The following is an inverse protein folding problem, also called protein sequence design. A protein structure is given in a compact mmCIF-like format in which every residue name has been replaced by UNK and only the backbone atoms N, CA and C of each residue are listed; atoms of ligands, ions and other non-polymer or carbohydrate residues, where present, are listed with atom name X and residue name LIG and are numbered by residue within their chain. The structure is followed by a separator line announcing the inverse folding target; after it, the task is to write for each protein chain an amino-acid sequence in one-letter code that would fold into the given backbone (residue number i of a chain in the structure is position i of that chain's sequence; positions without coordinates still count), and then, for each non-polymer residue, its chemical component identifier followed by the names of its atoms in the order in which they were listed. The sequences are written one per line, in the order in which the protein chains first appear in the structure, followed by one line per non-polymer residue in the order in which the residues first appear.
data_IF_164960441622
#
_entry.id   IF_164960441622
#
_cell.length_a   1.000
_cell.length_b   1.000
_cell.length_c   1.000
_cell.angle_alpha   90.00
_cell.angle_beta   90.00
_cell.angle_gamma   90.00
#
_symmetry.space_group_name_H-M   'P 1'
#
loop_
_entity.id
_entity.type
_entity.pdbx_description
1 polymer ?
#
# COMPACT_ATOMS: atom_id res chain seq x y z
N UNK A 1 55.07 42.34 -2.64
CA UNK A 1 54.97 41.41 -4.10
C UNK A 1 54.73 40.03 -2.90
N UNK A 2 53.42 39.39 -2.99
CA UNK A 2 53.66 37.83 -3.06
C UNK A 2 52.61 37.61 -1.69
N UNK A 3 51.03 38.03 -1.69
CA UNK A 3 50.17 36.47 -1.91
C UNK A 3 51.10 35.24 -1.02
N UNK A 4 50.23 34.65 -0.35
CA UNK A 4 49.25 33.89 -0.46
C UNK A 4 48.24 33.36 0.80
N UNK A 5 47.08 33.26 0.36
CA UNK A 5 45.51 33.09 1.63
C UNK A 5 45.85 31.23 1.36
N UNK A 6 45.53 31.26 2.73
CA UNK A 6 45.21 29.57 2.92
C UNK A 6 43.98 29.24 3.50
N UNK A 7 42.90 29.39 2.95
CA UNK A 7 41.91 29.18 3.43
C UNK A 7 41.58 27.67 3.67
N UNK A 8 40.83 27.22 5.45
CA UNK A 8 40.54 26.01 5.18
C UNK A 8 39.69 25.47 4.84
N UNK A 9 39.51 25.08 3.80
CA UNK A 9 38.17 24.24 2.78
C UNK A 9 37.94 23.00 4.14
N UNK A 10 36.93 23.00 4.98
CA UNK A 10 36.85 21.81 5.22
C UNK A 10 35.87 21.26 3.98
N UNK A 11 36.06 19.96 3.04
CA UNK A 11 35.34 19.56 3.07
C UNK A 11 34.16 18.44 3.47
N UNK A 12 32.55 19.23 3.76
CA UNK A 12 31.59 18.49 4.18
C UNK A 12 30.86 17.88 3.20
N UNK A 13 31.17 16.28 3.71
CA UNK A 13 30.79 15.33 2.60
C UNK A 13 29.27 15.27 3.25
N UNK A 14 28.73 15.57 1.92
CA UNK A 14 27.84 15.45 1.95
C UNK A 14 27.15 14.25 1.83
N UNK A 15 26.85 13.31 2.16
CA UNK A 15 26.35 12.20 2.06
C UNK A 15 24.79 12.17 1.95
N UNK A 16 24.61 12.52 0.52
CA UNK A 16 23.25 12.34 -0.07
C UNK A 16 22.91 10.87 -0.02
N UNK A 17 21.51 10.70 1.12
CA UNK A 17 20.36 9.64 1.35
C UNK A 17 20.01 9.32 -0.43
N UNK A 18 20.65 8.89 -1.18
CA UNK A 18 19.22 8.64 -2.60
C UNK A 18 18.48 7.57 -1.37
N UNK A 19 17.27 8.68 -1.14
CA UNK A 19 16.02 7.41 -0.87
C UNK A 19 15.37 7.08 -2.17
N UNK A 20 16.15 5.45 -2.18
CA UNK A 20 15.64 4.12 -3.33
C UNK A 20 14.75 4.12 -3.13
N UNK A 21 13.43 4.96 -3.33
CA UNK A 21 12.21 5.46 -3.07
C UNK A 21 11.36 4.62 -4.49
N UNK A 22 11.98 4.81 -5.35
CA UNK A 22 11.50 4.54 -7.13
C UNK A 22 10.98 2.95 -7.26
N UNK A 23 11.91 2.22 -6.42
CA UNK A 23 11.92 0.90 -6.75
C UNK A 23 10.16 0.32 -6.00
N UNK A 24 9.96 0.32 -4.85
CA UNK A 24 8.81 0.70 -4.39
C UNK A 24 7.58 0.77 -5.29
N UNK A 25 8.19 1.75 -5.85
CA UNK A 25 6.49 1.98 -6.98
C UNK A 25 6.32 1.86 -8.53
N UNK A 26 8.11 1.07 -8.93
CA UNK A 26 8.07 0.47 -9.65
C UNK A 26 7.99 -1.47 -9.68
N UNK A 27 6.77 -1.67 -8.75
CA UNK A 27 6.91 -2.66 -8.48
C UNK A 27 6.75 -3.87 -9.77
N UNK A 28 7.54 -4.76 -10.51
CA UNK A 28 7.64 -5.56 -12.01
C UNK A 28 6.09 -6.21 -11.67
N UNK A 29 5.68 -6.95 -10.51
CA UNK A 29 4.84 -8.10 -10.44
C UNK A 29 3.49 -7.28 -10.59
N UNK A 30 3.22 -6.05 -10.20
CA UNK A 30 1.63 -5.27 -10.12
C UNK A 30 1.37 -4.44 -11.09
N UNK A 31 1.27 -4.36 -12.56
CA UNK A 31 0.81 -3.75 -13.20
C UNK A 31 -0.24 -2.65 -12.88
N UNK A 32 -0.21 -1.45 -13.56
CA UNK A 32 -1.02 -0.11 -13.24
C UNK A 32 -2.55 -0.47 -13.86
N UNK A 33 -3.00 -0.70 -13.55
CA UNK A 33 -4.77 -0.88 -14.05
C UNK A 33 -5.29 0.16 -13.59
N UNK A 34 -6.77 0.80 -14.61
CA UNK A 34 -7.06 1.81 -14.81
C UNK A 34 -8.37 1.03 -13.72
N UNK A 35 -8.66 1.68 -12.54
CA UNK A 35 -9.68 1.40 -12.07
C UNK A 35 -10.76 2.28 -10.86
N UNK A 36 -11.99 2.56 -10.79
CA UNK A 36 -12.30 2.84 -10.17
C UNK A 36 -13.65 2.20 -9.44
N UNK A 37 -13.72 2.45 -7.86
CA UNK A 37 -14.64 2.07 -7.20
C UNK A 37 -15.46 2.61 -6.29
N UNK A 38 -16.52 2.98 -6.44
CA UNK A 38 -17.69 3.62 -4.99
C UNK A 38 -18.70 2.46 -4.49
N UNK A 39 -18.01 2.63 -3.21
CA UNK A 39 -18.92 2.15 -1.90
C UNK A 39 -19.64 3.00 -1.07
N UNK A 40 -21.12 2.55 -0.92
CA UNK A 40 -21.66 3.18 -0.68
C UNK A 40 -21.75 2.67 0.91
N UNK A 41 -21.72 3.94 1.99
CA UNK A 41 -22.08 3.64 3.07
C UNK A 41 -23.60 3.35 3.84
N UNK A 42 -24.33 3.72 3.21
CA UNK A 42 -25.39 3.35 3.55
C UNK A 42 -26.05 1.80 3.12
N UNK A 43 -25.11 1.28 2.16
CA UNK A 43 -25.46 -0.10 1.82
C UNK A 43 -24.81 -1.23 2.94
N UNK A 44 -25.65 -2.45 3.15
CA UNK A 44 -25.65 -3.00 4.59
C UNK A 44 -24.23 -3.92 4.12
N UNK A 45 -24.14 -3.74 2.75
CA UNK A 45 -22.42 -4.87 2.52
C UNK A 45 -21.16 -4.21 2.59
N UNK A 46 -21.91 -2.36 3.29
CA UNK A 46 -20.61 -1.87 3.91
C UNK A 46 -20.58 -1.73 5.20
N UNK A 47 -21.37 -2.08 5.93
CA UNK A 47 -21.84 -1.54 7.40
C UNK A 47 -20.29 -1.56 8.23
N UNK A 48 -19.08 -2.99 7.74
CA UNK A 48 -18.27 -2.41 8.40
C UNK A 48 -17.30 -1.33 8.27
N UNK A 49 -17.19 -0.35 6.88
CA UNK A 49 -16.57 0.70 6.93
C UNK A 49 -17.12 1.92 7.58
N UNK A 50 -17.96 1.53 8.31
CA UNK A 50 -18.95 2.70 8.99
C UNK A 50 -18.13 3.26 10.33
N UNK A 51 -17.30 1.64 11.10
CA UNK A 51 -17.10 1.94 12.56
C UNK A 51 -15.35 1.62 12.03
N UNK A 52 -14.80 2.39 13.14
CA UNK A 52 -13.37 2.45 13.08
C UNK A 52 -12.99 1.05 13.38
N UNK A 53 -11.31 0.57 13.12
CA UNK A 53 -11.06 -0.48 13.07
C UNK A 53 -11.57 -2.13 12.37
N UNK A 54 -12.59 -1.64 11.94
CA UNK A 54 -13.19 -2.65 10.67
C UNK A 54 -12.35 -2.71 9.41
N UNK A 55 -12.52 -3.51 8.48
CA UNK A 55 -12.53 -3.62 6.96
C UNK A 55 -13.43 -4.15 5.54
N UNK A 56 -12.93 -4.14 4.69
CA UNK A 56 -14.25 -4.25 3.48
C UNK A 56 -13.39 -5.10 2.46
N UNK A 57 -13.39 -6.18 1.91
CA UNK A 57 -12.46 -6.78 0.89
C UNK A 57 -13.05 -6.93 -0.29
N UNK A 58 -13.21 -6.70 -1.17
CA UNK A 58 -13.52 -6.85 -2.62
C UNK A 58 -12.48 -7.78 -3.56
N UNK A 59 -13.02 -8.81 -3.82
CA UNK A 59 -12.00 -9.72 -4.97
C UNK A 59 -12.41 -9.18 -6.51
N UNK A 60 -13.58 -8.60 -6.91
CA UNK A 60 -14.14 -7.98 -8.27
C UNK A 60 -13.06 -6.83 -9.01
N UNK A 61 -12.38 -6.14 -7.84
CA UNK A 61 -11.60 -5.01 -8.94
C UNK A 61 -10.19 -5.12 -8.15
N UNK A 62 -9.35 -4.34 -8.85
CA UNK A 62 -7.62 -4.33 -8.52
C UNK A 62 -7.62 -5.37 -9.15
N UNK A 63 -6.39 -5.79 -9.42
CA UNK A 63 -5.35 -7.08 -10.18
C UNK A 63 -5.94 -8.08 -9.42
N UNK A 64 -6.15 -8.48 -8.15
CA UNK A 64 -6.93 -9.85 -7.23
C UNK A 64 -7.56 -9.11 -6.55
N UNK A 65 -7.82 -8.27 -5.94
CA UNK A 65 -8.90 -7.50 -4.96
C UNK A 65 -7.97 -6.04 -4.61
N UNK A 66 -9.29 -5.89 -3.75
CA UNK A 66 -8.65 -4.52 -2.70
C UNK A 66 -9.57 -4.54 -1.40
N UNK A 67 -8.60 -4.15 -0.70
CA UNK A 67 -8.78 -4.25 0.90
C UNK A 67 -9.33 -2.53 1.18
N UNK A 68 -10.32 -2.26 1.68
CA UNK A 68 -10.37 -0.96 2.44
C UNK A 68 -10.58 -1.19 3.99
N UNK A 69 -9.54 -0.06 4.68
CA UNK A 69 -9.54 -0.01 5.76
C UNK A 69 -10.36 1.14 6.30
N UNK A 70 -10.63 1.26 7.39
CA UNK A 70 -11.56 2.47 8.12
C UNK A 70 -10.36 2.62 9.52
N UNK A 71 -9.88 3.91 9.27
CA UNK A 71 -9.03 4.22 11.07
C UNK A 71 -9.73 4.77 11.53
N UNK A 72 -10.48 6.00 11.01
CA UNK A 72 -11.51 6.43 12.09
C UNK A 72 -12.86 7.53 11.70
N UNK A 73 -13.09 6.78 10.67
CA UNK A 73 -14.47 7.65 9.94
C UNK A 73 -13.83 8.39 9.02
N UNK A 74 -12.94 9.05 9.14
CA UNK A 74 -12.85 10.01 8.34
C UNK A 74 -11.91 9.83 7.59
N UNK A 75 -10.56 8.48 7.71
CA UNK A 75 -9.79 8.70 6.85
C UNK A 75 -9.79 7.12 6.81
N UNK A 76 -9.39 6.57 5.39
CA UNK A 76 -9.20 5.28 4.94
C UNK A 76 -8.43 5.06 4.40
N UNK A 77 -8.22 3.56 4.47
CA UNK A 77 -6.93 3.00 3.32
C UNK A 77 -7.03 2.02 2.66
N UNK A 78 -6.55 2.11 1.56
CA UNK A 78 -7.05 1.47 0.35
C UNK A 78 -5.52 0.45 0.11
N UNK A 79 -5.70 -0.51 -0.19
CA UNK A 79 -4.45 -1.75 -0.72
C UNK A 79 -4.99 -2.71 -1.41
N UNK A 80 -4.23 -3.46 -2.76
CA UNK A 80 -4.33 -4.30 -3.72
C UNK A 80 -4.04 -5.32 -2.48
N UNK A 81 -5.33 -6.51 -2.88
CA UNK A 81 -4.61 -7.91 -2.32
C UNK A 81 -4.05 -8.86 -3.39
N UNK A 82 -3.26 -8.30 -4.06
CA UNK A 82 -2.03 -9.03 -4.94
C UNK A 82 -0.70 -9.37 -4.34
N UNK A 83 -0.34 -10.27 -3.78
CA UNK A 83 1.10 -10.31 -3.12
C UNK A 83 2.11 -9.51 -4.05
N UNK A 84 2.51 -8.24 -3.11
CA UNK A 84 3.59 -7.73 -4.32
C UNK A 84 4.82 -8.59 -4.61
N UNK A 85 5.54 -9.18 -3.58
CA UNK A 85 6.61 -9.87 -3.53
C UNK A 85 6.80 -11.62 -4.71
N UNK A 86 5.36 -11.36 -5.59
CA UNK A 86 5.08 -12.66 -6.24
C UNK A 86 4.35 -11.98 -7.63
N UNK A 87 5.03 -12.48 -8.49
CA UNK A 87 4.23 -12.53 -9.73
C UNK A 87 2.73 -13.16 -9.60
N UNK A 88 1.90 -12.39 -10.36
CA UNK A 88 0.22 -12.49 -10.56
C UNK A 88 0.17 -13.81 -11.09
N UNK A 89 -0.18 -14.71 -9.88
CA UNK A 89 -0.48 -16.05 -10.40
C UNK A 89 -2.09 -16.60 -9.44
N UNK A 90 -2.18 -18.13 -9.14
CA UNK A 90 -3.29 -18.12 -8.79
C UNK A 90 -2.87 -18.40 -7.28
N UNK A 91 -1.68 -18.57 -6.42
CA UNK A 91 -1.52 -18.24 -5.36
C UNK A 91 -1.68 -17.05 -4.77
N UNK A 92 -1.22 -16.00 -5.67
CA UNK A 92 -0.46 -14.65 -4.67
C UNK A 92 -1.86 -14.07 -4.72
N UNK A 93 -3.69 -14.45 -4.98
CA UNK A 93 -4.26 -13.95 -4.02
C UNK A 93 -4.48 -13.74 -2.88
N UNK A 94 -4.21 -12.85 -1.99
CA UNK A 94 -4.24 -12.44 -0.14
C UNK A 94 -5.87 -12.64 -0.34
N UNK A 95 -5.60 -13.22 1.46
CA UNK A 95 -7.02 -13.09 2.25
C UNK A 95 -7.05 -12.26 3.11
N UNK A 96 -7.42 -11.82 3.48
CA UNK A 96 -7.47 -10.66 4.87
C UNK A 96 -8.12 -11.53 5.91
N UNK A 97 -7.80 -11.30 6.82
CA UNK A 97 -7.98 -11.49 8.49
C UNK A 97 -7.66 -10.83 9.44
N UNK A 98 -8.64 -10.00 10.02
CA UNK A 98 -8.14 -8.89 10.69
C UNK A 98 -7.88 -8.15 10.57
N UNK A 99 -6.29 -7.15 10.83
CA UNK A 99 -5.75 -6.41 10.44
C UNK A 99 -4.53 -6.87 9.67
N UNK A 100 -4.91 -8.20 9.17
CA UNK A 100 -3.74 -8.97 8.31
C UNK A 100 -3.87 -9.42 6.61
N UNK A 101 -3.16 -9.57 5.47
CA UNK A 101 -3.60 -9.27 4.80
C UNK A 101 -2.98 -10.90 4.27
N UNK A 102 -2.96 -11.66 4.50
CA UNK A 102 -2.01 -12.96 4.12
C UNK A 102 -1.99 -13.76 2.65
N UNK A 103 -1.08 -14.23 1.93
CA UNK A 103 -0.95 -14.46 0.60
C UNK A 103 -1.20 -15.82 1.00
N UNK A 104 -1.43 -16.94 0.05
CA UNK A 104 -1.52 -18.19 -0.24
C UNK A 104 -0.78 -19.09 -0.79
N UNK A 105 0.34 -18.81 -0.97
CA UNK A 105 1.54 -19.45 -1.56
C UNK A 105 2.15 -20.04 -0.41
N UNK A 106 3.52 -20.42 -0.57
CA UNK A 106 3.81 -21.45 0.56
C UNK A 106 5.02 -20.75 1.18
N UNK A 107 5.33 -19.47 0.76
CA UNK A 107 6.07 -18.42 1.86
C UNK A 107 5.50 -17.80 2.54
N UNK A 108 4.23 -17.93 2.69
CA UNK A 108 3.64 -17.42 4.11
C UNK A 108 3.32 -15.87 4.39
N UNK A 109 3.30 -15.12 3.25
CA UNK A 109 3.71 -13.26 3.32
C UNK A 109 2.76 -13.14 3.76
N UNK A 110 2.74 -12.35 5.20
CA UNK A 110 1.72 -11.52 5.58
C UNK A 110 1.79 -10.07 5.81
N UNK A 111 1.06 -9.35 5.71
CA UNK A 111 1.08 -7.81 5.47
C UNK A 111 -0.24 -6.84 6.13
N UNK A 112 0.16 -5.77 7.07
CA UNK A 112 -0.37 -5.15 7.54
C UNK A 112 -1.59 -4.24 6.64
N UNK A 113 -2.62 -4.30 6.42
CA UNK A 113 -3.61 -3.61 5.56
C UNK A 113 -4.13 -2.30 6.14
N UNK A 114 -3.46 -1.81 7.31
CA UNK A 114 -3.44 -0.37 8.01
C UNK A 114 -2.25 0.31 7.68
N UNK A 115 -1.18 -0.12 7.74
CA UNK A 115 0.37 0.14 7.41
C UNK A 115 0.99 -0.19 5.75
N UNK A 116 0.65 -1.60 5.58
CA UNK A 116 1.18 -1.76 3.89
C UNK A 116 2.30 -2.59 4.16
N UNK A 117 2.72 -2.45 5.28
CA UNK A 117 4.04 -3.53 5.64
C UNK A 117 4.03 -5.00 5.65
N UNK A 118 4.95 -5.54 5.13
CA UNK A 118 4.94 -6.90 5.53
C UNK A 118 5.64 -7.29 6.50
N UNK A 119 4.44 -8.26 7.57
CA UNK A 119 4.61 -8.40 9.19
C UNK A 119 5.55 -9.86 9.26
N UNK A 120 4.98 -10.82 8.08
CA UNK A 120 5.92 -11.61 7.66
C UNK A 120 6.02 -12.30 6.83
N UNK A 121 7.03 -13.50 6.11
CA UNK A 121 7.66 -13.97 4.81
C UNK A 121 8.96 -13.04 4.61
N UNK A 122 9.31 -13.18 3.41
CA UNK A 122 10.12 -12.62 2.84
C UNK A 122 9.94 -11.60 1.57
N UNK A 123 10.59 -10.69 1.44
CA UNK A 123 10.27 -9.46 0.21
C UNK A 123 10.84 -8.16 0.25
N UNK A 124 10.68 -7.42 -0.65
CA UNK A 124 10.95 -6.13 -0.41
C UNK A 124 10.34 -5.25 -0.82
N UNK A 125 8.94 -5.64 -1.14
CA UNK A 125 7.94 -4.52 -1.56
C UNK A 125 6.91 -4.87 -0.36
N UNK A 126 6.05 -3.62 -0.15
CA UNK A 126 4.90 -3.51 0.38
C UNK A 126 3.66 -3.50 -0.51
N UNK A 127 2.47 -3.52 0.58
CA UNK A 127 1.31 -3.43 -0.60
C UNK A 127 1.20 -2.40 -1.42
N UNK A 128 0.65 -2.19 -2.24
CA UNK A 128 0.36 -1.54 -3.39
C UNK A 128 -0.86 -0.84 -3.00
N UNK A 129 -0.76 0.69 -2.58
CA UNK A 129 -1.86 1.63 -2.29
C UNK A 129 -2.61 1.47 -3.22
N UNK A 130 -3.84 2.39 -2.90
CA UNK A 130 -4.77 2.48 -4.14
C UNK A 130 -5.25 3.80 -3.20
N UNK A 131 -5.47 5.32 -4.08
CA UNK A 131 -6.40 6.21 -3.54
C UNK A 131 -7.17 6.11 -3.34
N UNK A 132 -7.71 6.57 -2.22
CA UNK A 132 -9.18 6.90 -1.71
C UNK A 132 -9.54 8.07 -0.73
N UNK A 133 -10.47 8.41 -1.35
CA UNK A 133 -11.62 9.61 -1.04
C UNK A 133 -13.15 9.48 -0.09
N UNK A 134 -13.64 9.90 0.85
CA UNK A 134 -15.02 10.30 1.14
C UNK A 134 -15.47 11.31 0.61
N UNK A 135 -16.71 11.11 0.39
CA UNK A 135 -17.42 12.25 -0.02
C UNK A 135 -18.73 12.09 0.64
N UNK A 136 -19.51 12.72 1.88
CA UNK A 136 -20.58 12.15 3.11
C UNK A 136 -20.54 10.77 3.07
N UNK A 137 -21.43 10.23 2.38
CA UNK A 137 -21.66 8.77 2.53
C UNK A 137 -21.21 7.87 1.10
N UNK A 138 -20.27 8.38 0.03
CA UNK A 138 -19.34 7.47 -0.87
C UNK A 138 -18.07 7.41 -0.04
N UNK A 139 -17.33 6.36 -0.43
CA UNK A 139 -16.23 6.18 -0.68
C UNK A 139 -15.47 6.12 -1.85
N UNK A 140 -15.45 6.42 -2.47
CA UNK A 140 -14.32 6.00 -3.63
C UNK A 140 -13.15 5.62 -4.27
N UNK A 141 -12.62 4.60 -4.80
CA UNK A 141 -11.01 3.92 -4.67
C UNK A 141 -10.61 3.81 -6.00
N UNK A 142 -9.58 4.30 -6.06
CA UNK A 142 -9.13 4.24 -7.79
C UNK A 142 -7.59 4.31 -7.60
N UNK A 143 -7.19 3.82 -8.86
CA UNK A 143 -5.77 3.36 -8.98
C UNK A 143 -4.97 5.52 -9.55
#
# INVERSE_FOLDING_TARGET
MKKIIFGLIIPVFLVGCSTDDNNRLNNPNLPDLNFRIQLNLDLPEYNNLQYPGNSYSTYSNGIKGVVVYNINNSQYTAFELSDPNHPPNNCSAMQVTGITAKCQCDDGNEYNIVTGELTAGEGQYTLKPYRIERRGNAIEVYN
#
